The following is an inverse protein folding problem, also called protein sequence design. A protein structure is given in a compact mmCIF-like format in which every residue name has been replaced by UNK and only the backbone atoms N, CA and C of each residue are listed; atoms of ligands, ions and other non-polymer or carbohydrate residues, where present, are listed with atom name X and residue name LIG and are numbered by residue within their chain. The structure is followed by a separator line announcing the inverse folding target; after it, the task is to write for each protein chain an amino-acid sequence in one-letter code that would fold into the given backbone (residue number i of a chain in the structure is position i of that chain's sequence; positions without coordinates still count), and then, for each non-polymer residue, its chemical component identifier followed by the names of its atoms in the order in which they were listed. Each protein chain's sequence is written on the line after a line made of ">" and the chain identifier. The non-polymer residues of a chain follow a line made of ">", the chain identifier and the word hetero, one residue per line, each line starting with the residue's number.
data_IF_740212659259
#
_entry.id   IF_740212659259
#
_cell.length_a   1.000
_cell.length_b   1.000
_cell.length_c   1.000
_cell.angle_alpha   90.00
_cell.angle_beta   90.00
_cell.angle_gamma   90.00
#
_symmetry.space_group_name_H-M   'P 1'
#
loop_
_entity.id
_entity.type
_entity.pdbx_description
1 polymer ?
#
# COMPACT_ATOMS: atom_id res chain seq x y z
N UNK A 1 20.87 2.40 -2.85
CA UNK A 1 20.52 1.89 -3.92
C UNK A 1 18.64 2.53 -4.15
N UNK A 2 18.25 2.28 -5.59
CA UNK A 2 16.93 3.24 -5.91
C UNK A 2 16.14 1.89 -6.01
N UNK A 3 14.70 1.92 -5.53
CA UNK A 3 13.93 0.99 -6.60
C UNK A 3 13.52 0.96 -7.54
N UNK A 4 13.47 -0.12 -8.09
CA UNK A 4 12.98 -0.35 -9.51
C UNK A 4 11.50 -0.11 -9.75
N UNK A 5 10.79 0.27 -10.35
CA UNK A 5 8.94 0.71 -10.70
C UNK A 5 9.12 0.69 -11.92
N UNK A 6 7.78 -0.14 -12.48
CA UNK A 6 6.75 0.43 -13.17
C UNK A 6 6.23 1.19 -13.21
N UNK A 7 5.56 1.83 -14.43
CA UNK A 7 4.79 2.93 -14.94
C UNK A 7 3.53 2.66 -15.43
N UNK A 8 2.72 3.23 -15.02
CA UNK A 8 1.79 3.55 -16.60
C UNK A 8 0.65 4.79 -16.15
N UNK A 9 -0.24 5.00 -17.02
CA UNK A 9 -1.07 6.51 -17.14
C UNK A 9 0.28 7.22 -18.00
N UNK A 10 -0.53 8.29 -17.97
CA UNK A 10 0.31 9.96 -18.06
C UNK A 10 1.23 10.53 -17.68
N UNK A 11 1.97 10.15 -17.94
CA UNK A 11 3.80 11.03 -17.76
C UNK A 11 3.88 12.60 -16.82
N UNK A 12 3.11 13.19 -17.87
CA UNK A 12 2.59 14.61 -17.71
C UNK A 12 1.26 14.66 -16.96
N UNK A 13 0.73 14.00 -16.15
CA UNK A 13 -0.66 13.71 -15.12
C UNK A 13 -0.25 14.20 -13.84
N UNK A 14 -1.11 15.19 -13.55
CA UNK A 14 -0.95 16.34 -12.17
C UNK A 14 -1.04 15.59 -10.97
N UNK A 15 -0.77 14.16 -10.89
CA UNK A 15 -1.43 13.52 -9.56
C UNK A 15 -0.53 12.02 -9.96
N UNK A 16 -0.32 11.53 -8.78
CA UNK A 16 0.46 10.28 -8.15
C UNK A 16 0.19 9.37 -7.75
N UNK A 17 0.00 8.06 -8.11
CA UNK A 17 -0.75 6.90 -7.49
C UNK A 17 0.79 5.69 -7.66
N UNK A 18 1.14 5.69 -6.04
CA UNK A 18 2.24 4.34 -5.65
C UNK A 18 0.68 3.66 -5.61
N UNK A 19 1.42 2.33 -5.53
CA UNK A 19 0.79 1.01 -5.14
C UNK A 19 1.78 0.08 -5.04
N UNK A 20 1.73 -0.49 -3.72
CA UNK A 20 2.93 -1.34 -3.05
C UNK A 20 2.25 -2.84 -3.47
N UNK A 21 3.02 -3.74 -3.84
CA UNK A 21 2.48 -5.32 -3.81
C UNK A 21 2.45 -5.93 -2.91
N UNK A 22 1.74 -7.13 -2.37
CA UNK A 22 1.96 -8.08 -1.45
C UNK A 22 3.07 -8.82 -1.79
N UNK A 23 3.07 -9.55 -0.27
CA UNK A 23 3.92 -10.76 -0.32
C UNK A 23 4.02 -12.09 -1.10
N UNK A 24 5.30 -12.06 -1.98
CA UNK A 24 5.24 -13.49 -3.18
C UNK A 24 4.93 -12.52 -4.42
N UNK A 25 4.12 -11.28 -4.51
CA UNK A 25 3.97 -10.76 -5.52
C UNK A 25 5.22 -9.97 -6.13
N UNK A 26 5.10 -9.27 -6.91
CA UNK A 26 5.87 -8.19 -8.02
C UNK A 26 5.35 -6.95 -8.42
N UNK A 27 5.83 -6.09 -8.84
CA UNK A 27 5.65 -4.79 -9.41
C UNK A 27 4.31 -4.95 -10.73
N UNK A 28 4.87 -6.25 -11.72
CA UNK A 28 4.21 -6.74 -12.85
C UNK A 28 2.91 -7.08 -12.18
N UNK A 29 2.45 -7.50 -11.29
CA UNK A 29 1.22 -8.47 -11.14
C UNK A 29 0.27 -7.09 -10.33
N UNK A 30 0.79 -6.05 -9.61
CA UNK A 30 0.09 -4.64 -9.19
C UNK A 30 0.00 -3.81 -10.67
N UNK A 31 0.85 -3.67 -11.53
CA UNK A 31 0.74 -3.02 -12.52
C UNK A 31 -0.35 -3.25 -13.70
N UNK A 32 -1.15 -4.72 -13.54
CA UNK A 32 -2.28 -5.63 -14.04
C UNK A 32 -3.40 -4.61 -13.39
N UNK A 33 -3.41 -4.00 -12.49
CA UNK A 33 -4.43 -3.38 -12.43
C UNK A 33 -4.73 -1.91 -13.21
N UNK A 34 -3.81 -1.03 -13.61
CA UNK A 34 -3.77 0.05 -14.18
C UNK A 34 -4.76 0.19 -15.18
N UNK A 35 -4.99 -0.49 -16.26
CA UNK A 35 -6.04 -0.44 -17.07
C UNK A 35 -7.69 -0.43 -16.67
N UNK A 36 -7.76 -1.11 -15.39
CA UNK A 36 -9.12 -1.30 -14.91
C UNK A 36 -9.23 0.19 -14.13
N UNK A 37 -8.18 1.00 -13.19
CA UNK A 37 -8.51 2.03 -12.73
C UNK A 37 -8.86 3.23 -13.17
N UNK A 38 -8.34 3.35 -14.88
CA UNK A 38 -8.97 4.70 -15.99
C UNK A 38 -8.57 5.68 -15.13
N UNK A 39 -7.55 6.13 -14.63
CA UNK A 39 -7.59 7.08 -13.83
C UNK A 39 -6.16 8.32 -14.98
N UNK A 40 -7.06 8.94 -15.25
CA UNK A 40 -6.55 10.20 -17.04
C UNK A 40 -5.72 10.76 -16.18
N UNK A 41 -5.91 11.22 -14.89
CA UNK A 41 -5.23 12.41 -13.96
C UNK A 41 -3.91 11.61 -13.55
N UNK A 42 -3.63 10.52 -13.29
CA UNK A 42 -2.57 10.06 -12.02
C UNK A 42 -1.89 9.28 -13.21
N UNK A 43 -0.16 9.42 -13.06
CA UNK A 43 0.82 8.52 -13.18
C UNK A 43 0.51 7.33 -12.00
N UNK A 44 0.57 6.43 -12.68
CA UNK A 44 0.95 5.49 -12.13
C UNK A 44 2.11 4.67 -11.17
N UNK A 45 2.71 4.63 -10.30
CA UNK A 45 3.91 3.88 -9.92
C UNK A 45 4.15 2.45 -9.22
N UNK A 46 4.39 1.19 -9.89
CA UNK A 46 4.98 0.14 -8.96
C UNK A 46 5.89 -0.08 -8.88
N UNK A 47 6.44 0.03 -7.35
CA UNK A 47 7.46 -0.47 -7.04
C UNK A 47 7.75 -1.92 -6.70
N UNK A 48 8.78 -2.20 -6.67
CA UNK A 48 9.18 -3.93 -6.67
C UNK A 48 9.90 -3.77 -5.04
N UNK A 49 9.27 -4.50 -4.80
CA UNK A 49 10.00 -4.65 -2.98
C UNK A 49 11.65 -4.90 -3.11
N UNK A 50 12.43 -4.84 -2.34
CA UNK A 50 14.00 -4.95 -2.34
C UNK A 50 13.73 -6.21 -1.81
N UNK A 51 13.96 -7.28 -1.85
CA UNK A 51 14.10 -8.34 -1.38
C UNK A 51 13.48 -9.74 -2.34
N UNK A 52 14.11 -10.63 -2.66
CA UNK A 52 13.54 -11.69 -3.19
C UNK A 52 12.92 -12.82 -2.55
N UNK A 53 11.46 -13.10 -3.02
CA UNK A 53 10.72 -14.00 -1.87
C UNK A 53 11.27 -15.72 -2.74
N UNK A 54 12.21 -15.94 -1.78
CA UNK A 54 12.55 -17.29 -2.54
C UNK A 54 11.37 -18.34 -1.16
N UNK A 55 10.54 -19.12 -2.11
CA UNK A 55 9.70 -20.01 -1.75
C UNK A 55 10.66 -21.48 -1.46
N UNK A 56 10.45 -21.78 -0.30
CA UNK A 56 11.14 -23.25 -0.01
C UNK A 56 10.55 -24.53 -0.83
N UNK A 57 10.81 -25.13 -1.87
CA UNK A 57 10.20 -25.85 -2.44
C UNK A 57 9.78 -25.59 -3.75
N UNK A 58 10.48 -24.10 -4.45
CA UNK A 58 10.04 -24.02 -5.98
C UNK A 58 8.51 -23.31 -6.76
N UNK A 59 7.84 -23.68 -5.09
CA UNK A 59 6.39 -23.12 -5.52
C UNK A 59 6.16 -21.21 -5.19
N UNK A 60 6.40 -20.78 -5.86
CA UNK A 60 6.19 -19.24 -5.91
C UNK A 60 6.70 -18.77 -7.40
N UNK A 61 5.65 -17.17 -7.64
CA UNK A 61 5.67 -17.21 -8.67
C UNK A 61 7.22 -16.78 -8.99
N UNK A 62 7.75 -16.89 -10.48
CA UNK A 62 8.95 -16.77 -10.75
C UNK A 62 9.12 -15.44 -10.08
N UNK A 63 10.76 -14.79 -10.14
CA UNK A 63 10.43 -13.16 -9.48
C UNK A 63 9.58 -12.31 -8.74
N UNK A 64 9.01 -13.61 -7.09
CA UNK A 64 8.36 -12.57 -6.59
C UNK A 64 9.43 -11.96 -5.65
N UNK A 65 8.80 -11.06 -4.98
CA UNK A 65 9.39 -9.96 -4.27
C UNK A 65 8.76 -9.69 -3.11
N UNK A 66 9.17 -9.43 -2.07
CA UNK A 66 8.87 -9.46 -0.58
C UNK A 66 9.05 -7.88 0.07
N UNK A 67 8.75 -7.04 0.64
CA UNK A 67 9.00 -6.07 1.48
C UNK A 67 9.82 -6.40 2.44
N UNK A 68 9.40 -7.78 3.82
CA UNK A 68 10.35 -8.30 4.79
C UNK A 68 10.06 -9.82 4.87
N UNK A 69 10.20 -10.66 5.39
CA UNK A 69 10.41 -12.11 5.36
C UNK A 69 8.93 -12.10 6.55
N UNK A 70 8.38 -12.91 6.69
CA UNK A 70 7.22 -13.22 7.16
C UNK A 70 8.02 -14.68 8.41
N UNK A 71 7.57 -15.08 9.28
CA UNK A 71 8.35 -16.37 10.13
C UNK A 71 7.14 -17.22 9.59
N UNK A 72 7.18 -18.08 9.98
CA UNK A 72 6.56 -19.62 9.78
C UNK A 72 5.47 -19.83 10.61
N UNK A 73 5.29 -18.88 11.28
CA UNK A 73 3.65 -18.54 12.08
C UNK A 73 3.88 -16.98 12.31
N UNK A 74 3.07 -16.38 12.10
CA UNK A 74 2.80 -14.69 11.94
C UNK A 74 1.53 -14.91 12.79
N UNK A 75 1.57 -14.09 13.62
CA UNK A 75 0.56 -13.62 15.28
C UNK A 75 0.57 -12.46 14.32
N UNK A 76 -0.71 -11.94 14.00
CA UNK A 76 -1.22 -10.40 13.92
C UNK A 76 -1.25 -9.69 14.98
N UNK A 77 -1.03 -10.32 16.17
CA UNK A 77 -1.80 -9.58 17.44
C UNK A 77 -0.39 -8.91 18.14
N UNK A 78 0.78 -9.48 17.72
CA UNK A 78 2.19 -9.02 17.93
C UNK A 78 3.23 -7.70 17.24
N UNK A 79 3.40 -6.71 17.95
CA UNK A 79 4.16 -6.23 17.30
C UNK A 79 4.98 -6.77 16.33
N UNK A 80 5.90 -6.58 15.37
CA UNK A 80 6.21 -6.33 13.95
C UNK A 80 7.33 -5.76 13.70
N UNK A 81 7.92 -5.22 14.58
CA UNK A 81 8.77 -3.77 14.51
C UNK A 81 10.18 -3.79 13.73
N UNK A 82 11.24 -4.73 14.83
CA UNK A 82 12.35 -4.65 14.73
C UNK A 82 13.38 -5.43 13.79
N UNK A 83 12.70 -6.25 13.23
CA UNK A 83 12.97 -7.17 11.66
C UNK A 83 13.87 -6.06 10.81
N UNK A 84 15.56 -6.62 10.54
CA UNK A 84 16.25 -5.75 9.58
C UNK A 84 15.97 -5.33 8.44
N UNK A 85 15.34 -6.28 7.56
CA UNK A 85 14.97 -6.42 6.48
C UNK A 85 13.73 -5.41 6.16
N UNK A 86 12.41 -5.36 7.08
CA UNK A 86 11.62 -4.10 6.90
C UNK A 86 12.49 -2.97 7.54
N UNK A 87 13.20 -2.53 8.25
CA UNK A 87 13.80 -0.96 8.37
C UNK A 87 14.31 -1.13 7.09
N UNK A 88 14.93 -1.84 6.54
CA UNK A 88 15.30 -1.99 5.00
C UNK A 88 15.03 -1.35 3.97
N UNK A 89 13.29 -2.24 4.33
CA UNK A 89 12.24 -1.46 2.82
C UNK A 89 11.62 -0.29 3.65
N UNK A 90 11.85 0.07 4.49
CA UNK A 90 10.99 1.20 4.62
C UNK A 90 12.23 2.46 5.02
N UNK A 91 13.02 2.22 4.94
CA UNK A 91 14.09 3.57 4.69
C UNK A 91 14.26 3.62 3.12
N UNK A 92 14.38 2.56 2.47
CA UNK A 92 14.73 2.40 0.62
C UNK A 92 13.13 2.96 0.22
N UNK A 93 11.89 2.54 0.54
CA UNK A 93 10.58 3.13 0.23
C UNK A 93 10.47 5.06 0.48
N UNK A 94 10.97 5.03 2.14
CA UNK A 94 10.84 6.84 2.17
C UNK A 94 11.96 7.24 1.33
N UNK A 95 13.34 6.79 1.11
CA UNK A 95 14.33 8.22 0.14
C UNK A 95 13.53 7.40 -0.63
N UNK A 96 13.18 6.16 -1.61
CA UNK A 96 12.40 6.46 -3.05
C UNK A 96 11.37 7.70 -3.45
N UNK A 97 10.42 7.59 -2.14
CA UNK A 97 9.15 8.05 -2.07
C UNK A 97 9.43 9.81 -2.26
N UNK A 98 10.36 10.17 -1.08
CA UNK A 98 10.49 11.45 -1.11
C UNK A 98 11.39 11.95 -2.53
N UNK A 99 11.88 11.32 -3.05
CA UNK A 99 12.99 11.98 -4.23
C UNK A 99 11.95 11.92 -5.67
N UNK A 100 10.55 11.20 -5.44
CA UNK A 100 9.86 11.39 -6.51
C UNK A 100 9.24 12.68 -7.07
N UNK A 101 9.01 13.67 -6.28
CA UNK A 101 8.78 15.23 -6.68
C UNK A 101 9.95 15.64 -7.61
N UNK A 102 11.20 15.60 -7.25
CA UNK A 102 12.35 15.81 -8.12
C UNK A 102 12.01 15.36 -9.31
N UNK A 103 11.48 13.79 -9.73
CA UNK A 103 11.90 13.39 -10.58
C UNK A 103 10.81 13.38 -11.68
N UNK A 104 9.54 13.48 -11.34
CA UNK A 104 8.21 13.90 -11.82
C UNK A 104 7.50 14.92 -11.92
N UNK A 105 8.21 15.72 -11.45
CA UNK A 105 7.25 17.39 -10.67
C UNK A 105 5.88 17.19 -10.15
N UNK A 106 5.35 15.65 -9.33
CA UNK A 106 4.30 16.19 -8.63
C UNK A 106 4.56 15.87 -7.42
N UNK A 107 4.25 16.74 -6.69
CA UNK A 107 4.70 17.06 -5.14
C UNK A 107 4.21 16.08 -4.36
N UNK A 108 4.24 15.50 -3.20
CA UNK A 108 3.58 14.69 -2.21
C UNK A 108 2.48 15.15 -2.30
N UNK A 109 1.95 16.12 -1.61
CA UNK A 109 0.30 16.41 -1.43
C UNK A 109 -0.51 16.19 -2.73
N UNK A 110 0.22 15.77 -3.75
CA UNK A 110 -0.57 15.24 -4.90
C UNK A 110 -0.60 13.50 -5.14
N UNK A 111 0.09 13.26 -4.41
CA UNK A 111 0.50 11.78 -4.43
C UNK A 111 -0.37 10.72 -3.38
N UNK A 112 -1.17 9.99 -4.25
CA UNK A 112 -1.81 8.55 -2.94
C UNK A 112 -0.68 7.29 -2.99
N UNK A 113 -1.00 7.05 -1.35
CA UNK A 113 0.21 6.08 -1.55
C UNK A 113 -0.84 4.97 -1.02
N UNK A 114 -0.72 3.86 -1.33
CA UNK A 114 -1.84 2.58 -1.40
C UNK A 114 -0.57 1.32 -1.40
N UNK A 115 -1.65 0.35 -1.01
CA UNK A 115 -0.76 -1.32 -1.07
C UNK A 115 -1.75 -1.88 -1.22
N UNK A 116 -1.60 -3.16 -1.47
CA UNK A 116 -1.87 -4.34 -0.90
C UNK A 116 -1.53 -5.64 0.04
N UNK A 117 -2.13 -6.28 1.01
CA UNK A 117 -1.73 -6.96 1.80
C UNK A 117 -0.43 -6.39 2.95
N UNK A 118 0.87 -6.97 2.28
CA UNK A 118 2.33 -6.88 2.66
C UNK A 118 2.36 -5.21 2.83
N UNK A 119 1.73 -4.71 1.14
CA UNK A 119 2.48 -3.95 0.98
C UNK A 119 1.22 -2.77 1.12
N UNK A 120 0.12 -2.80 2.07
CA UNK A 120 -1.02 -2.17 2.64
C UNK A 120 -0.51 -1.60 3.59
N UNK A 121 0.30 -2.99 4.52
CA UNK A 121 0.80 -2.78 5.73
C UNK A 121 1.84 -1.95 5.66
N UNK A 122 2.84 -1.89 5.04
CA UNK A 122 4.48 -0.83 4.40
C UNK A 122 3.73 0.59 4.17
N UNK A 123 2.49 0.61 3.69
CA UNK A 123 2.11 1.76 3.29
C UNK A 123 1.15 2.56 4.38
N UNK A 124 0.26 1.51 5.24
CA UNK A 124 -0.30 2.20 7.15
C UNK A 124 1.58 2.88 7.62
N UNK A 125 2.42 1.92 7.70
CA UNK A 125 3.74 1.92 8.50
C UNK A 125 4.40 3.59 7.90
N UNK A 126 4.88 3.61 6.87
CA UNK A 126 5.00 5.02 6.32
C UNK A 126 4.54 6.03 5.75
N UNK A 127 3.79 6.01 5.25
CA UNK A 127 2.87 7.04 4.90
C UNK A 127 2.27 8.15 6.49
N UNK A 128 2.18 7.68 7.05
CA UNK A 128 1.83 8.33 8.23
C UNK A 128 2.96 9.03 9.09
N UNK A 129 3.95 9.07 7.71
CA UNK A 129 5.42 9.71 7.81
C UNK A 129 5.17 11.00 7.11
N UNK A 130 4.50 10.57 6.11
CA UNK A 130 4.26 11.07 4.72
C UNK A 130 3.32 12.36 4.42
N UNK A 131 3.31 13.60 3.79
CA UNK A 131 2.30 14.81 3.57
C UNK A 131 2.02 14.47 2.28
N UNK A 132 1.50 13.01 1.68
CA UNK A 132 0.71 12.24 0.94
C UNK A 132 -0.43 12.97 1.04
N UNK A 133 -1.23 13.05 -0.19
CA UNK A 133 -2.78 13.62 -0.24
C UNK A 133 -3.60 12.40 0.32
N UNK A 134 -3.35 11.28 0.05
CA UNK A 134 -4.04 10.33 0.64
C UNK A 134 -3.29 9.02 0.99
N UNK A 135 -3.99 7.65 1.44
CA UNK A 135 -3.26 6.70 1.63
C UNK A 135 -4.37 5.37 1.17
N UNK A 136 -4.59 3.88 0.83
CA UNK A 136 -5.13 3.26 0.28
C UNK A 136 -4.13 1.70 0.73
N UNK A 137 -5.30 1.58 1.94
CA UNK A 137 -5.47 0.18 2.46
C UNK A 137 -6.10 -0.84 2.24
N UNK A 138 -5.62 -1.43 1.00
CA UNK A 138 -5.92 -2.87 1.00
C UNK A 138 -6.03 -4.21 1.39
N UNK A 139 -6.47 -4.86 2.49
CA UNK A 139 -6.43 -5.83 2.80
C UNK A 139 -4.64 -6.02 3.60
N UNK A 140 -4.80 -4.60 3.61
CA UNK A 140 -3.41 -4.56 4.91
C UNK A 140 -3.57 -4.84 6.47
N UNK A 141 -2.47 -4.66 7.63
CA UNK A 141 -2.42 -4.84 8.70
C UNK A 141 -1.68 -3.75 9.24
N UNK A 142 -1.20 -3.31 10.35
CA UNK A 142 -0.48 -2.92 11.25
C UNK A 142 0.76 -3.48 11.86
N UNK A 143 2.12 -2.80 11.63
CA UNK A 143 3.61 -3.36 12.54
C UNK A 143 3.29 -3.45 14.13
N UNK A 144 2.50 -2.84 14.22
CA UNK A 144 2.74 -1.95 15.59
C UNK A 144 1.18 -1.03 16.21
N UNK A 145 1.47 -0.31 16.98
CA UNK A 145 0.44 1.08 17.43
C UNK A 145 0.85 1.93 16.45
N UNK A 146 -0.13 2.73 15.84
CA UNK A 146 -0.03 3.68 14.91
C UNK A 146 0.36 4.72 15.73
N UNK A 147 1.26 5.70 14.83
CA UNK A 147 1.33 6.81 15.25
C UNK A 147 0.62 7.97 14.69
N UNK A 148 0.26 9.31 15.17
CA UNK A 148 -0.50 11.02 14.85
C UNK A 148 0.34 10.71 13.49
N UNK A 149 -0.24 10.87 12.63
CA UNK A 149 0.33 11.18 11.31
C UNK A 149 0.47 12.91 11.65
N UNK A 150 1.37 13.00 10.48
CA UNK A 150 2.11 14.35 10.19
C UNK A 150 1.01 15.62 9.71
N UNK A 151 1.04 14.85 8.88
CA UNK A 151 -0.50 16.05 8.23
C UNK A 151 -1.71 14.89 8.35
N UNK A 152 -2.95 15.03 8.86
CA UNK A 152 -3.87 14.18 8.66
C UNK A 152 -4.72 14.12 7.29
N UNK A 153 -4.53 13.07 6.21
CA UNK A 153 -5.42 12.78 5.47
C UNK A 153 -6.39 11.51 5.27
N UNK A 154 -6.95 11.10 4.32
CA UNK A 154 -8.65 10.46 3.96
C UNK A 154 -7.25 9.27 3.83
N UNK A 155 -7.78 8.38 4.26
CA UNK A 155 -7.54 6.75 4.09
C UNK A 155 -8.72 6.05 3.38
N UNK A 156 -8.40 5.26 2.70
CA UNK A 156 -9.36 4.19 1.85
C UNK A 156 -9.04 3.51 3.00
N UNK A 157 -9.76 2.06 3.39
CA UNK A 157 -9.68 0.63 4.44
C UNK A 157 -10.83 0.09 3.91
N UNK A 158 -9.84 -0.69 2.76
CA UNK A 158 -11.11 -2.26 2.35
C UNK A 158 -10.42 -3.67 2.72
N UNK A 159 -11.26 -4.37 3.17
CA UNK A 159 -10.85 -5.27 3.45
C UNK A 159 -11.83 -6.66 3.12
N UNK A 160 -11.91 -7.66 3.58
CA UNK A 160 -12.33 -8.61 2.39
C UNK A 160 -13.00 -9.60 4.14
N UNK A 161 -14.27 -9.78 4.83
CA UNK A 161 -14.90 -10.43 5.42
C UNK A 161 -14.51 -11.94 5.45
N UNK A 162 -13.78 -12.61 4.54
CA UNK A 162 -14.12 -14.13 4.63
C UNK A 162 -12.49 -14.45 3.57
N UNK A 163 -11.83 -13.11 4.46
CA UNK A 163 -9.59 -13.03 4.31
C UNK A 163 -9.13 -14.40 4.65
N UNK A 164 -8.81 -15.49 4.39
CA UNK A 164 -8.45 -16.27 5.14
C UNK A 164 -6.40 -16.14 5.67
N UNK A 165 -6.34 -14.85 4.68
CA UNK A 165 -4.88 -14.34 4.99
C UNK A 165 -4.25 -13.35 5.90
N UNK A 166 -4.92 -12.57 6.04
CA UNK A 166 -5.30 -11.42 7.00
C UNK A 166 -6.73 -11.52 7.87
N UNK A 167 -6.87 -11.88 8.89
CA UNK A 167 -7.90 -11.78 9.75
C UNK A 167 -8.74 -10.32 9.61
N UNK A 168 -9.96 -10.62 9.46
CA UNK A 168 -10.79 -9.34 9.08
C UNK A 168 -10.39 -8.16 10.89
N UNK A 169 -10.29 -8.95 11.37
CA UNK A 169 -9.72 -8.15 12.87
C UNK A 169 -8.59 -7.07 12.65
N UNK A 170 -8.21 -7.16 11.66
CA UNK A 170 -6.93 -6.56 11.60
C UNK A 170 -7.53 -5.15 10.98
N UNK A 171 -8.32 -4.89 10.04
CA UNK A 171 -8.61 -4.19 9.80
C UNK A 171 -9.61 -3.57 10.37
N UNK A 172 -10.31 -3.78 11.54
CA UNK A 172 -11.26 -3.12 12.75
C UNK A 172 -10.35 -2.36 13.61
N UNK A 173 -9.00 -3.20 13.98
CA UNK A 173 -8.14 -2.93 15.08
C UNK A 173 -7.51 -1.25 14.28
N UNK A 174 -6.95 -1.63 12.54
CA UNK A 174 -6.69 -0.40 12.41
C UNK A 174 -7.65 0.83 12.07
N UNK A 175 -8.96 0.71 11.76
CA UNK A 175 -10.15 1.45 11.85
C UNK A 175 -10.49 2.25 12.99
N UNK A 176 -10.20 1.59 14.33
CA UNK A 176 -10.15 2.19 15.58
C UNK A 176 -8.99 2.78 16.14
N UNK A 177 -7.98 2.43 15.84
CA UNK A 177 -6.70 3.20 16.32
C UNK A 177 -6.80 4.53 15.39
N UNK A 178 -6.89 4.28 13.82
CA UNK A 178 -6.81 5.53 13.16
C UNK A 178 -7.75 6.46 13.36
N UNK A 179 -9.05 6.08 14.44
CA UNK A 179 -10.24 7.20 14.30
C UNK A 179 -9.70 7.76 15.91
N UNK A 180 -9.09 6.86 16.59
CA UNK A 180 -8.84 7.33 18.01
C UNK A 180 -7.54 8.88 17.65
N UNK A 181 -6.70 8.79 16.62
CA UNK A 181 -5.89 9.77 15.85
C UNK A 181 -6.87 10.81 15.32
N UNK A 182 -7.96 10.16 15.33
CA UNK A 182 -8.84 11.63 14.69
C UNK A 182 -8.26 11.65 12.85
N UNK A 183 -8.22 10.68 12.45
CA UNK A 183 -7.95 10.31 11.00
C UNK A 183 -9.66 9.98 10.16
N UNK A 184 -9.72 10.88 9.15
CA UNK A 184 -11.19 10.74 8.27
C UNK A 184 -10.53 9.13 7.87
N UNK A 185 -11.58 7.96 8.02
CA UNK A 185 -10.93 6.82 7.36
C UNK A 185 -12.55 6.60 6.24
N UNK A 186 -12.45 6.60 5.30
CA UNK A 186 -13.26 5.92 4.66
C UNK A 186 -13.28 3.83 4.28
N UNK A 187 -14.32 3.35 5.23
CA UNK A 187 -13.92 1.94 5.35
C UNK A 187 -15.24 1.67 4.93
N UNK A 188 -14.52 0.10 4.35
CA UNK A 188 -15.44 -0.59 3.67
C UNK A 188 -15.08 -2.51 3.67
N UNK A 189 -16.08 -2.99 4.05
CA UNK A 189 -15.77 -4.51 4.04
C UNK A 189 -17.02 -5.06 2.74
N UNK A 190 -16.06 -6.19 2.37
CA UNK A 190 -17.02 -6.84 0.77
C UNK A 190 -16.84 -8.59 1.34
N UNK A 191 -17.64 -8.77 1.00
CA UNK A 191 -17.69 -10.44 0.59
C UNK A 191 -16.91 -11.12 -0.10
N UNK A 192 -15.52 -11.36 0.14
CA UNK A 192 -14.59 -11.57 -0.59
C UNK A 192 -13.31 -12.19 0.28
N UNK A 193 -12.64 -12.83 -0.46
CA UNK A 193 -11.43 -13.43 0.35
C UNK A 193 -10.07 -12.20 0.19
N UNK A 194 -8.98 -12.81 -0.02
CA UNK A 194 -7.53 -11.94 0.28
C UNK A 194 -7.19 -11.79 -1.22
N UNK A 195 -7.76 -10.68 -1.82
CA UNK A 195 -8.21 -10.38 -3.33
C UNK A 195 -8.23 -9.27 -3.33
N UNK A 196 -7.86 -8.45 -4.62
CA UNK A 196 -8.56 -7.37 -4.95
C UNK A 196 -9.49 -7.71 -6.86
N UNK A 197 -10.54 -7.43 -6.02
CA UNK A 197 -11.88 -7.67 -7.21
C UNK A 197 -12.20 -6.50 -7.85
N UNK A 198 -12.83 -6.29 -8.50
CA UNK A 198 -13.71 -5.10 -9.29
C UNK A 198 -14.29 -4.03 -8.61
N UNK A 199 -14.76 -4.61 -7.02
CA UNK A 199 -15.50 -3.60 -5.90
C UNK A 199 -14.62 -2.76 -5.41
N UNK A 200 -13.60 -3.41 -5.21
CA UNK A 200 -12.39 -2.58 -4.57
C UNK A 200 -11.71 -1.75 -5.50
N UNK A 201 -11.42 -2.34 -6.73
CA UNK A 201 -10.65 -1.16 -7.65
C UNK A 201 -11.56 -0.10 -8.14
N UNK A 202 -13.06 -0.42 -7.77
CA UNK A 202 -14.22 1.05 -7.88
C UNK A 202 -14.38 2.08 -6.73
N UNK A 203 -13.77 1.23 -5.60
CA UNK A 203 -13.80 2.09 -4.50
C UNK A 203 -12.33 2.67 -4.61
N UNK A 204 -11.11 2.21 -4.59
CA UNK A 204 -10.11 2.83 -5.36
C UNK A 204 -9.68 4.15 -6.04
N UNK A 205 -10.99 4.15 -7.78
CA UNK A 205 -11.19 4.66 -8.12
C UNK A 205 -11.57 5.81 -7.88
N UNK A 206 -13.11 5.80 -7.13
CA UNK A 206 -13.32 7.00 -6.56
C UNK A 206 -12.58 7.80 -5.68
N UNK A 207 -11.98 6.91 -4.94
CA UNK A 207 -11.27 7.91 -3.34
C UNK A 207 -10.10 8.73 -4.50
N UNK A 208 -9.65 7.84 -5.96
CA UNK A 208 -8.46 8.99 -6.13
C UNK A 208 -9.16 9.95 -6.89
N UNK A 209 -10.00 10.13 -7.68
CA UNK A 209 -10.87 11.21 -8.18
C UNK A 209 -11.53 12.37 -7.45
N UNK A 210 -11.89 11.55 -6.06
CA UNK A 210 -12.30 12.61 -4.98
C UNK A 210 -11.50 13.42 -4.41
N UNK A 211 -10.21 12.93 -4.55
CA UNK A 211 -9.02 13.94 -4.06
C UNK A 211 -8.43 14.65 -5.10
N UNK A 212 -8.58 14.76 -7.09
CA UNK A 212 -8.69 15.38 -7.49
C UNK A 212 -9.21 16.62 -7.82
N UNK A 213 -10.33 16.84 -7.10
CA UNK A 213 -11.67 17.97 -6.62
C UNK A 213 -11.73 18.50 -5.98
N UNK A 214 -10.45 18.34 -4.63
CA UNK A 214 -10.06 19.15 -3.95
C UNK A 214 -8.71 19.79 -3.93
#
# INVERSE_FOLDING_TARGET
>A
MSLRALSAGDSTADYLLILLHGWGANAQDVAGIAPYMQLDKYQMLFPDAPHAHKIANGMGAPNGRMWYALPDIFDFDQPFTHQADLQQSRQLLLDWITALPEKTGIPLGKTILGGFSQGGAMTLDIGMGLPVAGMMILSGYSHGPLVTPINPRPILLVHGRQDPVVPITQAHQNKAELGNLSVDVDYHEFNMGHEINLQVLEMAKNFCEKLCKN
#
